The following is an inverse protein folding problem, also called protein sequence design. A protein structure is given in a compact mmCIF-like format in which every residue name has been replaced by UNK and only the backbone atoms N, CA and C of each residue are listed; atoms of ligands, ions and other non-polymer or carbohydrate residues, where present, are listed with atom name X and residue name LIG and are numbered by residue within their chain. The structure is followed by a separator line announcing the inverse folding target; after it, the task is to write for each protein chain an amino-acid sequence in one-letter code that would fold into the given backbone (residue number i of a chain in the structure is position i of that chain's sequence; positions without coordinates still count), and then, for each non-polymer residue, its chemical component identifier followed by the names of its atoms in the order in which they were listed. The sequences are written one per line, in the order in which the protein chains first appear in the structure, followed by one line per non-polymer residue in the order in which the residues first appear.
data_IF_394256198293
#
_entry.id   IF_394256198293
#
_cell.length_a   1.000
_cell.length_b   1.000
_cell.length_c   1.000
_cell.angle_alpha   90.00
_cell.angle_beta   90.00
_cell.angle_gamma   90.00
#
_symmetry.space_group_name_H-M   'P 1'
#
loop_
_entity.id
_entity.type
_entity.pdbx_description
1 polymer ?
#
# COMPACT_ATOMS: atom_id res chain seq x y z
N UNK A 1 5.53 8.12 -0.71
CA UNK A 1 5.19 6.82 -1.50
C UNK A 1 4.36 6.97 -2.72
N UNK A 2 4.57 7.90 -3.62
CA UNK A 2 4.10 8.22 -4.47
C UNK A 2 4.88 7.95 -5.45
N UNK A 3 6.50 8.14 -5.45
CA UNK A 3 7.22 7.54 -6.42
C UNK A 3 7.39 5.77 -6.74
N UNK A 4 7.33 5.33 -5.11
CA UNK A 4 6.80 3.99 -4.42
C UNK A 4 5.75 3.21 -5.75
N UNK A 5 4.50 3.93 -5.24
CA UNK A 5 3.28 3.40 -5.76
C UNK A 5 3.38 3.83 -7.57
N UNK A 6 4.08 4.47 -8.05
CA UNK A 6 4.38 4.60 -9.60
C UNK A 6 5.32 3.81 -9.85
N UNK A 7 6.02 3.28 -9.57
CA UNK A 7 7.25 2.56 -9.71
C UNK A 7 6.24 0.72 -10.11
N UNK A 8 5.67 0.47 -8.28
CA UNK A 8 4.41 -0.45 -8.78
C UNK A 8 3.72 -0.61 -9.88
N UNK A 9 3.08 0.53 -10.76
CA UNK A 9 2.04 0.25 -11.65
C UNK A 9 2.86 -0.10 -12.82
N UNK A 10 3.98 0.89 -12.91
CA UNK A 10 4.98 0.44 -13.88
C UNK A 10 5.66 -0.91 -14.03
N UNK A 11 5.65 -1.70 -13.19
CA UNK A 11 6.06 -3.34 -12.89
C UNK A 11 5.23 -4.10 -12.83
N UNK A 12 4.17 -3.34 -12.97
CA UNK A 12 2.64 -4.54 -13.03
C UNK A 12 2.08 -4.19 -14.35
N UNK A 13 2.47 -3.24 -15.05
CA UNK A 13 1.90 -3.11 -16.69
C UNK A 13 3.16 -3.67 -17.61
N UNK A 14 4.12 -4.33 -17.46
CA UNK A 14 5.11 -5.14 -17.80
C UNK A 14 5.23 -6.40 -17.63
N UNK A 15 5.07 -7.47 -18.81
CA UNK A 15 5.47 -8.71 -18.17
C UNK A 15 7.50 -9.53 -18.57
N UNK A 16 7.74 -8.34 -18.87
CA UNK A 16 9.81 -8.04 -19.17
C UNK A 16 10.44 -8.19 -18.04
N UNK A 17 10.79 -9.31 -17.53
CA UNK A 17 11.60 -9.46 -16.28
C UNK A 17 13.33 -8.64 -16.22
N UNK A 18 13.16 -8.49 -17.16
CA UNK A 18 14.65 -7.35 -17.76
C UNK A 18 13.75 -5.90 -17.49
N UNK A 19 12.92 -5.64 -18.20
CA UNK A 19 12.02 -4.18 -17.95
C UNK A 19 11.82 -4.14 -15.81
N UNK A 20 11.02 -5.10 -15.48
CA UNK A 20 10.87 -5.20 -14.19
C UNK A 20 12.41 -4.70 -13.51
N UNK A 21 13.68 -4.96 -13.54
CA UNK A 21 14.41 -5.07 -13.23
C UNK A 21 15.39 -4.06 -13.70
N UNK A 22 15.18 -3.24 -14.71
CA UNK A 22 15.43 -1.90 -14.96
C UNK A 22 14.63 -0.82 -13.96
N UNK A 23 13.33 -0.70 -13.89
CA UNK A 23 12.60 -0.12 -13.34
C UNK A 23 12.97 -0.10 -11.67
N UNK A 24 12.86 -1.11 -11.01
CA UNK A 24 13.57 -1.71 -9.35
C UNK A 24 15.02 -0.82 -9.34
N UNK A 25 15.64 -1.29 -10.43
CA UNK A 25 16.80 -0.42 -9.98
C UNK A 25 17.42 1.01 -9.87
N UNK A 26 16.21 1.51 -11.26
CA UNK A 26 16.19 2.87 -10.97
C UNK A 26 15.53 3.89 -10.09
N UNK A 27 14.82 2.92 -9.31
CA UNK A 27 13.97 3.45 -8.12
C UNK A 27 14.42 3.68 -6.84
N UNK A 28 15.92 2.04 -6.88
CA UNK A 28 16.24 1.71 -5.89
C UNK A 28 17.45 3.01 -5.54
N UNK A 29 18.16 3.47 -6.72
CA UNK A 29 19.53 3.85 -7.15
C UNK A 29 18.90 5.69 -6.37
N UNK A 30 18.22 5.98 -6.47
CA UNK A 30 17.10 7.45 -6.14
C UNK A 30 17.67 7.28 -4.10
N UNK A 31 17.48 6.14 -3.77
CA UNK A 31 16.86 6.20 -1.90
C UNK A 31 18.21 6.39 -1.28
N UNK A 32 18.00 7.18 -0.55
CA UNK A 32 18.79 6.92 0.71
C UNK A 32 19.09 5.69 1.41
N UNK A 33 20.50 5.83 2.68
CA UNK A 33 20.68 4.21 2.64
C UNK A 33 19.30 3.72 4.19
N UNK A 34 18.64 4.99 4.47
CA UNK A 34 17.64 4.06 5.61
C UNK A 34 15.90 4.20 4.54
N UNK A 35 15.66 4.52 3.40
CA UNK A 35 14.67 4.13 2.73
C UNK A 35 15.01 3.10 1.88
N UNK A 36 15.86 2.67 1.61
CA UNK A 36 15.88 1.64 0.12
C UNK A 36 15.82 0.43 1.03
N UNK A 37 16.00 0.06 2.89
CA UNK A 37 15.71 -1.04 3.00
C UNK A 37 14.22 -1.13 3.13
N UNK A 38 13.36 -0.10 3.78
CA UNK A 38 12.12 -0.43 3.46
C UNK A 38 11.67 -0.81 2.14
N UNK A 39 11.73 -0.30 1.64
CA UNK A 39 11.80 0.29 -0.12
C UNK A 39 11.34 -1.50 -0.47
N UNK A 40 12.79 -2.01 -0.66
CA UNK A 40 12.88 -3.22 -0.88
C UNK A 40 12.00 -4.17 -0.35
N UNK A 41 11.88 -4.16 1.04
CA UNK A 41 10.92 -5.23 1.94
C UNK A 41 9.33 -4.64 1.21
N UNK A 42 8.92 -3.52 1.24
CA UNK A 42 7.22 -3.58 0.63
C UNK A 42 7.28 -3.65 -0.90
N UNK A 43 8.48 -3.75 -1.58
CA UNK A 43 7.98 -4.61 -3.06
C UNK A 43 7.82 -5.68 -2.62
N UNK A 44 8.22 -6.50 -2.30
CA UNK A 44 8.23 -8.01 -1.60
C UNK A 44 6.07 -7.99 -1.01
N UNK A 45 5.58 -7.18 -0.68
CA UNK A 45 4.20 -7.18 -0.68
C UNK A 45 4.38 -8.03 0.87
N UNK A 46 5.20 -7.42 1.73
CA UNK A 46 5.87 -7.46 3.40
C UNK A 46 5.65 -6.53 3.76
N UNK A 47 4.78 -6.23 5.28
CA UNK A 47 5.23 -4.98 6.03
C UNK A 47 6.70 -5.30 6.61
N UNK A 48 7.53 -6.28 6.87
CA UNK A 48 8.13 -6.12 8.06
C UNK A 48 9.35 -7.48 7.16
N UNK A 49 10.47 -7.11 7.17
CA UNK A 49 11.65 -7.95 6.86
C UNK A 49 11.51 -9.31 7.57
N UNK A 50 12.00 -10.61 6.40
CA UNK A 50 11.50 -11.60 6.89
C UNK A 50 12.61 -12.75 8.33
N UNK A 51 13.17 -11.54 8.84
CA UNK A 51 14.24 -11.67 10.35
C UNK A 51 13.41 -11.11 11.37
N UNK A 52 11.98 -10.30 10.69
CA UNK A 52 11.29 -9.20 11.94
C UNK A 52 9.37 -10.48 11.78
N UNK A 53 9.39 -11.18 13.14
CA UNK A 53 8.56 -12.18 13.39
C UNK A 53 7.16 -11.45 13.70
N UNK A 54 7.50 -10.13 13.46
CA UNK A 54 6.02 -9.17 13.59
C UNK A 54 5.04 -9.66 12.68
N UNK A 55 3.66 -9.65 13.43
CA UNK A 55 2.73 -9.71 12.38
C UNK A 55 1.69 -8.76 12.53
N UNK A 56 1.11 -7.94 11.31
CA UNK A 56 -0.13 -6.82 11.34
C UNK A 56 -1.52 -7.62 12.29
N UNK A 57 -1.13 -8.99 12.08
CA UNK A 57 -2.54 -9.44 12.30
C UNK A 57 -4.03 -8.79 11.24
N UNK A 58 -4.11 -7.85 10.49
CA UNK A 58 -4.63 -6.89 9.64
C UNK A 58 -5.93 -8.12 9.13
N UNK A 59 -7.11 -8.36 9.09
CA UNK A 59 -8.17 -8.79 8.40
C UNK A 59 -8.72 -7.68 7.42
N UNK A 60 -8.94 -8.24 6.32
CA UNK A 60 -9.97 -7.50 5.48
C UNK A 60 -11.30 -6.46 6.32
N UNK A 61 -11.73 -7.39 7.29
CA UNK A 61 -13.62 -6.46 8.13
C UNK A 61 -12.42 -4.87 8.77
N UNK A 62 -11.22 -5.35 9.51
CA UNK A 62 -10.33 -3.97 9.74
C UNK A 62 -10.61 -2.36 8.43
N UNK A 63 -10.13 -3.52 7.30
CA UNK A 63 -9.53 -2.23 6.18
C UNK A 63 -11.09 -1.45 6.05
N UNK A 64 -11.97 -2.89 5.94
CA UNK A 64 -13.25 -2.10 5.43
C UNK A 64 -14.04 -1.16 5.99
N UNK A 65 -13.71 -1.36 7.75
CA UNK A 65 -14.77 -0.30 8.71
C UNK A 65 -13.40 0.85 8.78
N UNK A 66 -12.52 0.40 8.51
CA UNK A 66 -11.73 1.99 8.34
C UNK A 66 -12.17 2.61 7.25
N UNK A 67 -12.11 2.43 6.33
CA UNK A 67 -12.80 2.46 4.88
C UNK A 67 -13.81 3.32 4.85
N UNK A 68 -14.78 2.40 5.14
CA UNK A 68 -16.49 3.01 5.98
C UNK A 68 -16.52 4.36 6.47
N UNK A 69 -15.66 4.61 7.58
CA UNK A 69 -15.74 5.13 9.12
C UNK A 69 -15.04 6.59 8.04
N UNK A 70 -13.86 6.58 7.43
CA UNK A 70 -13.29 7.68 6.75
C UNK A 70 -13.94 8.22 5.37
N UNK A 71 -14.71 7.65 4.80
CA UNK A 71 -15.78 7.69 3.64
C UNK A 71 -17.42 8.29 4.22
N UNK A 72 -17.43 7.86 5.66
CA UNK A 72 -18.70 8.63 5.92
C UNK A 72 -19.84 7.50 4.98
N UNK A 73 -19.60 6.40 4.90
CA UNK A 73 -20.56 5.48 4.07
C UNK A 73 -20.42 4.25 4.66
N UNK A 74 -21.34 3.55 3.80
CA UNK A 74 -21.73 1.99 4.55
C UNK A 74 -21.45 0.95 3.63
N UNK A 75 -21.56 -0.52 4.06
CA UNK A 75 -20.68 -1.47 3.16
C UNK A 75 -21.41 -1.77 2.10
N UNK A 76 -22.43 -0.87 2.10
CA UNK A 76 -22.93 -1.46 0.30
C UNK A 76 -22.49 -0.38 -0.55
N UNK A 77 -22.18 0.39 -0.07
CA UNK A 77 -21.54 1.40 -1.14
C UNK A 77 -19.92 0.65 -1.60
N UNK A 78 -19.75 -0.03 -0.38
CA UNK A 78 -17.85 -1.07 -0.88
C UNK A 78 -18.46 -2.12 -1.88
N UNK A 79 -19.61 -2.63 -1.77
CA UNK A 79 -20.25 -3.40 -2.56
C UNK A 79 -20.82 -3.38 -3.96
N UNK A 80 -21.40 -1.95 -4.28
CA UNK A 80 -21.46 -1.58 -5.18
C UNK A 80 -20.44 -1.45 -6.35
N UNK A 81 -18.87 -0.83 -5.58
CA UNK A 81 -17.69 -0.65 -6.59
C UNK A 81 -17.20 -2.00 -6.58
N UNK A 82 -16.96 -2.74 -5.99
CA UNK A 82 -16.94 -4.61 -6.00
C UNK A 82 -17.12 -5.09 -7.24
N UNK A 83 -18.55 -4.31 -7.85
CA UNK A 83 -19.03 -4.91 -9.03
C UNK A 83 -18.58 -4.35 -10.27
N UNK A 84 -17.71 -3.22 -10.08
CA UNK A 84 -16.85 -2.04 -11.24
C UNK A 84 -15.95 -2.72 -11.60
N UNK A 85 -14.95 -3.17 -10.01
CA UNK A 85 -13.70 -2.93 -10.20
C UNK A 85 -13.11 -4.57 -9.41
N UNK A 86 -12.00 -5.25 -10.25
CA UNK A 86 -11.31 -6.56 -9.95
C UNK A 86 -10.34 -6.42 -8.90
N UNK A 87 -9.80 -5.42 -7.96
CA UNK A 87 -9.00 -5.24 -7.46
C UNK A 87 -9.86 -4.52 -6.03
N UNK A 88 -9.14 -4.64 -4.58
CA UNK A 88 -9.51 -4.22 -3.90
C UNK A 88 -9.33 -3.06 -3.74
N UNK A 89 -7.86 -2.37 -3.96
CA UNK A 89 -7.27 -1.65 -4.02
C UNK A 89 -8.45 -0.21 -4.67
N UNK A 90 -8.30 -0.54 -5.97
CA UNK A 90 -9.30 0.44 -6.93
C UNK A 90 -10.74 0.57 -6.31
N UNK A 91 -11.24 -0.35 -5.48
CA UNK A 91 -12.51 -0.31 -4.56
C UNK A 91 -12.21 0.87 -4.14
N UNK A 92 -11.28 0.76 -2.64
CA UNK A 92 -11.05 1.71 -1.87
C UNK A 92 -10.77 2.96 -2.42
N UNK A 93 -9.88 3.32 -3.28
CA UNK A 93 -9.68 4.44 -4.46
C UNK A 93 -10.77 4.89 -4.74
N UNK A 94 -11.74 4.22 -5.30
CA UNK A 94 -12.96 5.09 -5.84
C UNK A 94 -14.03 5.52 -4.59
N UNK A 95 -13.59 4.69 -3.55
CA UNK A 95 -15.22 5.24 -2.21
C UNK A 95 -14.55 6.37 -1.17
N UNK A 96 -12.77 5.68 -1.54
CA UNK A 96 -12.80 7.48 -0.55
C UNK A 96 -12.33 8.78 -1.70
N UNK A 97 -12.27 8.64 -2.72
CA UNK A 97 -12.58 9.67 -3.85
C UNK A 97 -13.47 11.15 -2.82
N UNK A 98 -13.00 12.40 -2.92
CA UNK A 98 -14.03 13.11 -2.55
C UNK A 98 -14.24 12.85 -1.29
N UNK A 99 -14.30 12.05 -0.31
CA UNK A 99 -13.99 12.20 0.98
C UNK A 99 -13.22 11.98 1.46
N UNK A 100 -11.73 12.51 1.60
CA UNK A 100 -10.77 12.25 2.21
C UNK A 100 -9.68 13.33 1.45
N UNK A 101 -8.16 13.87 2.47
CA UNK A 101 -7.81 14.53 1.98
C UNK A 101 -6.04 14.35 2.46
N UNK A 102 -5.88 13.40 1.47
CA UNK A 102 -4.21 13.15 1.25
C UNK A 102 -3.25 13.97 1.21
N UNK A 103 -2.40 13.49 2.34
CA UNK A 103 -1.31 14.80 2.58
C UNK A 103 -0.01 13.97 1.80
N UNK A 104 1.35 14.18 1.54
CA UNK A 104 2.41 13.80 1.65
C UNK A 104 2.81 12.55 2.16
N UNK A 105 3.12 11.28 1.74
CA UNK A 105 3.60 10.32 2.82
C UNK A 105 4.59 9.76 2.72
N UNK A 106 5.53 9.24 3.34
CA UNK A 106 6.89 8.58 3.16
C UNK A 106 6.71 7.76 3.16
N UNK A 107 7.89 6.58 3.01
CA UNK A 107 7.83 5.11 3.61
C UNK A 107 8.17 5.05 5.11
N UNK A 108 8.60 5.95 5.97
CA UNK A 108 8.85 6.08 6.99
C UNK A 108 7.40 5.98 7.65
N UNK A 109 6.51 6.86 7.79
CA UNK A 109 5.13 7.22 8.12
C UNK A 109 4.22 5.84 7.78
N UNK A 110 4.28 4.97 6.59
CA UNK A 110 3.89 3.65 6.45
C UNK A 110 4.76 2.39 7.97
N UNK A 111 6.01 2.76 7.88
CA UNK A 111 6.81 1.93 8.62
C UNK A 111 6.29 2.53 10.57
N UNK A 112 6.13 3.43 10.56
CA UNK A 112 5.86 3.85 11.93
C UNK A 112 4.27 3.50 11.83
N UNK A 113 3.56 3.14 11.24
CA UNK A 113 2.05 2.99 10.81
C UNK A 113 1.97 1.41 11.04
N UNK A 114 2.85 1.23 10.26
CA UNK A 114 2.57 -0.62 10.13
C UNK A 114 3.35 -1.05 12.09
N UNK A 115 4.67 -0.47 12.57
CA UNK A 115 5.12 -0.40 14.08
C UNK A 115 3.78 -0.27 15.04
N UNK A 116 3.19 0.79 14.84
CA UNK A 116 1.71 1.45 15.78
C UNK A 116 0.68 -0.24 15.84
N UNK A 117 0.85 -0.34 14.50
CA UNK A 117 -0.79 -1.68 14.62
C UNK A 117 -0.61 -2.91 15.37
N UNK A 118 0.93 -3.09 14.90
CA UNK A 118 1.33 -4.46 15.74
C UNK A 118 1.83 -4.72 17.50
N UNK A 119 1.73 -3.37 17.44
CA UNK A 119 1.84 -2.60 19.39
C UNK A 119 0.18 -2.77 19.76
N UNK A 120 -0.84 -2.85 19.20
CA UNK A 120 -1.71 -2.60 19.86
C UNK A 120 -2.77 -3.82 19.94
N UNK A 121 -1.87 -4.82 19.71
CA UNK A 121 -2.48 -6.50 20.36
C UNK A 121 -1.97 -7.31 21.09
#
# INVERSE_FOLDING_TARGET
MEAFARTGEAIRATSSKLEKTRLLGEYFSGLDDATLPLAAVYFTARPFADRDQRKLNLGYAVIRNAVCELAQVDEDALGESYMRHSDVGDVIEEVLQGHTHPRATSLNDIQETFVRICSTV
#
